data_IF_114487744529
#
_entry.id   IF_114487744529
#
_cell.length_a   1.000
_cell.length_b   1.000
_cell.length_c   1.000
_cell.angle_alpha   90.00
_cell.angle_beta   90.00
_cell.angle_gamma   90.00
#
_symmetry.space_group_name_H-M   'P 1'
#
loop_
_entity.id
_entity.type
_entity.pdbx_description
1 polymer ?
#
# COMPACT_ATOMS: atom_id res chain seq x y z
N UNK A 1 -2.87 6.84 34.11
CA UNK A 1 -2.99 6.56 32.63
C UNK A 1 -1.80 6.61 31.69
N UNK A 2 -1.33 5.85 30.93
CA UNK A 2 -0.24 6.29 29.86
C UNK A 2 -1.26 6.08 28.80
N UNK A 3 -1.67 7.38 27.98
CA UNK A 3 -2.03 7.56 26.81
C UNK A 3 -1.76 6.73 25.71
N UNK A 4 -1.89 5.42 25.04
CA UNK A 4 -1.81 5.05 24.03
C UNK A 4 -2.03 4.86 22.68
N UNK A 5 -1.57 6.13 22.32
CA UNK A 5 -1.69 6.45 21.13
C UNK A 5 -2.03 5.49 19.68
N UNK A 6 -3.01 5.26 19.27
CA UNK A 6 -3.79 3.78 18.42
C UNK A 6 -4.10 4.39 17.45
N UNK A 7 -4.02 6.12 17.13
CA UNK A 7 -4.57 6.63 15.90
C UNK A 7 -3.39 7.61 15.43
N UNK A 8 -2.83 7.63 14.11
CA UNK A 8 -1.98 8.78 13.81
C UNK A 8 -2.18 9.65 12.63
N UNK A 9 -2.83 10.78 12.78
CA UNK A 9 -3.09 11.69 11.63
C UNK A 9 -1.75 12.74 11.46
N UNK A 10 -0.93 12.90 10.45
CA UNK A 10 -0.22 13.20 9.74
C UNK A 10 -0.50 14.23 8.41
N UNK A 11 -2.00 14.91 8.40
CA UNK A 11 -2.29 15.78 7.50
C UNK A 11 -1.69 16.87 7.31
N UNK A 12 -0.61 17.11 6.44
CA UNK A 12 0.19 18.38 5.56
C UNK A 12 -1.26 19.01 5.29
N UNK A 13 -1.32 20.45 5.63
CA UNK A 13 -1.85 21.22 5.34
C UNK A 13 -1.65 22.04 4.14
N UNK A 14 -3.03 22.01 3.24
CA UNK A 14 -2.88 22.70 1.72
C UNK A 14 -2.37 24.19 1.19
N UNK A 15 -2.86 24.62 2.43
CA UNK A 15 -2.01 26.27 2.41
C UNK A 15 -0.70 26.72 2.43
N UNK A 16 0.31 25.51 2.25
CA UNK A 16 1.84 25.94 2.27
C UNK A 16 1.83 25.16 0.73
N UNK A 17 2.37 26.39 0.01
CA UNK A 17 2.46 26.12 -1.85
C UNK A 17 3.33 25.82 -2.08
N UNK A 18 4.14 25.02 -1.66
CA UNK A 18 5.21 23.91 -1.52
C UNK A 18 4.94 22.59 -1.06
N UNK A 19 4.47 21.35 -1.42
CA UNK A 19 4.69 20.57 -0.93
C UNK A 19 6.00 20.10 -0.32
N UNK A 20 5.90 19.35 0.90
CA UNK A 20 7.23 19.23 2.13
C UNK A 20 7.67 17.50 0.69
N UNK A 21 8.36 17.66 0.25
CA UNK A 21 8.78 16.46 -0.52
C UNK A 21 9.80 15.59 0.60
N UNK A 22 9.86 14.15 0.88
CA UNK A 22 10.49 13.40 2.04
C UNK A 22 11.07 12.46 1.41
N UNK A 23 12.20 12.47 1.52
CA UNK A 23 13.44 11.50 1.18
C UNK A 23 13.37 9.92 1.91
N UNK A 24 14.16 9.63 1.46
CA UNK A 24 14.13 7.96 2.16
C UNK A 24 15.04 8.60 3.50
N UNK A 25 15.94 9.51 3.57
CA UNK A 25 15.96 9.65 5.19
C UNK A 25 15.10 10.27 6.32
N UNK A 26 14.91 10.64 5.51
CA UNK A 26 13.48 11.65 6.45
C UNK A 26 12.03 10.18 6.56
N UNK A 27 12.15 9.87 5.34
CA UNK A 27 10.95 8.66 5.77
C UNK A 27 11.53 7.49 6.64
N UNK A 28 12.70 7.33 7.03
CA UNK A 28 13.43 6.12 7.62
C UNK A 28 13.18 6.97 9.28
N UNK A 29 13.97 7.79 9.33
CA UNK A 29 13.35 8.54 10.57
C UNK A 29 11.46 8.45 11.04
N UNK A 30 11.25 8.95 10.40
CA UNK A 30 9.55 8.94 10.32
C UNK A 30 9.30 7.42 11.14
N UNK A 31 9.26 6.12 10.72
CA UNK A 31 9.02 4.91 10.92
C UNK A 31 10.06 4.47 11.56
N UNK A 32 11.11 4.94 11.96
CA UNK A 32 11.53 4.77 12.75
C UNK A 32 10.89 4.72 14.58
N UNK A 33 10.59 6.34 14.39
CA UNK A 33 10.00 6.18 15.87
C UNK A 33 8.56 5.71 15.89
N UNK A 34 7.75 5.08 14.53
CA UNK A 34 6.48 4.90 14.74
C UNK A 34 7.19 3.09 15.03
N UNK A 35 8.57 3.04 14.89
CA UNK A 35 8.34 1.58 14.86
C UNK A 35 8.89 1.08 16.63
N UNK A 36 9.75 2.24 17.02
CA UNK A 36 9.97 2.15 18.75
C UNK A 36 9.52 2.55 19.30
N UNK A 37 8.31 4.01 19.32
CA UNK A 37 7.86 4.39 20.11
C UNK A 37 6.48 4.38 20.44
N UNK A 38 5.79 4.24 19.22
CA UNK A 38 4.37 3.81 18.80
C UNK A 38 4.07 2.51 18.35
N UNK A 39 4.82 2.12 18.95
CA UNK A 39 4.27 0.25 19.37
C UNK A 39 2.65 -0.43 19.52
N UNK A 40 1.67 0.55 19.91
CA UNK A 40 0.70 0.13 19.69
C UNK A 40 -0.31 0.58 18.73
N UNK A 41 0.26 1.73 17.81
CA UNK A 41 -0.42 2.50 16.45
C UNK A 41 -1.06 1.86 15.49
N UNK A 42 -2.17 1.27 15.54
CA UNK A 42 -2.99 1.01 14.61
C UNK A 42 -3.66 1.61 13.06
N UNK A 43 -3.87 2.57 13.02
CA UNK A 43 -3.78 3.33 11.88
C UNK A 43 -2.96 4.78 12.02
N UNK A 44 -2.80 5.24 10.69
CA UNK A 44 -1.95 5.77 10.29
C UNK A 44 -2.42 6.83 9.14
N UNK A 45 -2.48 8.05 9.07
CA UNK A 45 -3.22 8.36 7.84
C UNK A 45 -2.19 9.62 7.68
N UNK A 46 -2.05 9.74 6.43
CA UNK A 46 -0.73 10.25 5.56
C UNK A 46 -1.59 11.26 4.41
N UNK A 47 -1.90 13.00 4.48
CA UNK A 47 -2.31 13.39 3.70
C UNK A 47 -1.63 14.79 3.32
N UNK A 48 -1.42 14.89 1.92
CA UNK A 48 -0.67 16.06 1.17
C UNK A 48 1.10 15.62 0.93
N UNK A 49 1.39 14.59 1.02
CA UNK A 49 2.71 13.98 1.20
C UNK A 49 3.06 13.30 -0.33
N UNK A 50 4.44 14.55 -0.62
CA UNK A 50 5.47 13.91 -1.94
C UNK A 50 6.96 13.17 -1.36
N UNK A 51 6.33 11.73 -1.72
CA UNK A 51 7.88 11.19 -1.89
C UNK A 51 8.54 11.61 -2.76
N UNK A 52 9.84 11.57 -2.37
CA UNK A 52 11.27 11.80 -3.55
C UNK A 52 12.05 10.71 -3.18
N UNK A 53 11.70 8.82 -3.63
CA UNK A 53 12.62 8.01 -3.20
C UNK A 53 13.45 7.79 -4.37
N UNK A 54 14.68 7.51 -4.13
CA UNK A 54 16.21 7.49 -4.49
C UNK A 54 16.45 6.18 -4.42
N UNK A 55 16.37 5.30 -5.74
CA UNK A 55 16.99 4.03 -5.27
C UNK A 55 18.34 3.81 -6.35
N UNK A 56 19.39 4.80 -5.95
CA UNK A 56 20.44 4.33 -6.19
C UNK A 56 21.41 4.14 -4.68
N UNK A 57 21.47 2.71 -4.37
CA UNK A 57 22.72 2.63 -3.34
C UNK A 57 22.31 1.73 -2.04
N UNK A 58 22.09 0.80 -1.25
CA UNK A 58 22.08 1.04 0.26
C UNK A 58 21.15 0.16 0.08
N UNK A 59 20.52 -1.14 0.23
CA UNK A 59 18.86 -1.76 0.51
C UNK A 59 18.13 -1.69 1.65
N UNK A 60 16.75 -2.17 1.78
CA UNK A 60 16.11 -3.12 2.54
C UNK A 60 16.29 -1.96 4.24
N UNK A 61 16.90 -0.89 4.28
CA UNK A 61 16.71 0.40 5.85
C UNK A 61 15.57 0.58 6.38
N UNK A 62 14.47 0.74 5.63
CA UNK A 62 12.72 0.86 5.97
C UNK A 62 11.91 -0.51 5.97
N UNK A 63 12.03 -1.41 5.34
CA UNK A 63 11.39 -2.16 5.36
C UNK A 63 11.74 -3.10 6.95
N UNK A 64 12.68 -2.96 7.60
CA UNK A 64 12.91 -3.86 9.27
C UNK A 64 11.77 -2.83 10.25
N UNK A 65 11.92 -1.40 9.77
CA UNK A 65 11.18 -0.46 10.15
C UNK A 65 9.64 -0.83 9.96
N UNK A 66 9.33 -0.89 9.52
CA UNK A 66 7.82 -1.32 8.54
C UNK A 66 7.32 -2.90 8.89
N UNK A 67 8.10 -3.72 8.94
CA UNK A 67 7.61 -5.21 9.76
C UNK A 67 7.53 -4.89 11.14
N UNK A 68 8.29 -3.80 11.54
CA UNK A 68 8.55 -3.40 13.20
C UNK A 68 7.08 -3.26 13.43
N UNK A 69 6.41 -2.46 13.09
CA UNK A 69 5.02 -1.98 12.65
C UNK A 69 4.29 -2.90 13.10
N UNK A 70 4.10 -4.24 14.04
CA UNK A 70 3.34 -5.02 13.80
C UNK A 70 1.53 -4.92 14.52
N UNK A 71 1.37 -3.52 14.66
CA UNK A 71 0.13 -3.17 15.40
C UNK A 71 -0.63 -2.26 14.20
N UNK A 72 0.13 -2.04 13.17
CA UNK A 72 -0.47 -1.49 12.09
C UNK A 72 -1.32 -2.15 11.15
N UNK A 73 -2.73 -1.73 11.33
CA UNK A 73 -3.76 -2.53 10.65
C UNK A 73 -3.93 -1.78 9.60
N UNK A 74 -4.27 -0.11 9.52
CA UNK A 74 -4.74 0.77 9.06
C UNK A 74 -4.51 1.64 8.40
N UNK A 75 -4.02 1.69 7.29
CA UNK A 75 -3.25 2.75 6.37
C UNK A 75 -4.40 3.66 5.79
N UNK A 76 -3.82 4.70 5.14
CA UNK A 76 -4.62 6.16 4.88
C UNK A 76 -3.50 6.17 4.34
N UNK A 77 -3.93 6.71 2.37
CA UNK A 77 -3.00 7.67 1.80
C UNK A 77 -4.02 8.75 0.74
N UNK A 78 -3.92 10.25 0.89
CA UNK A 78 -4.76 10.85 0.67
C UNK A 78 -3.84 11.79 0.01
N UNK A 79 -4.35 12.26 -1.38
CA UNK A 79 -3.38 12.80 -2.13
C UNK A 79 -1.99 13.19 -1.77
N UNK A 80 -1.45 12.09 -2.25
CA UNK A 80 -0.08 11.54 -1.86
C UNK A 80 0.54 11.72 -3.35
N UNK A 81 1.73 11.82 -3.62
CA UNK A 81 2.37 11.90 -4.84
C UNK A 81 3.69 10.73 -4.52
N UNK A 82 4.22 10.28 -5.65
CA UNK A 82 5.44 9.46 -5.29
C UNK A 82 5.96 10.33 -6.79
N UNK A 83 7.07 10.57 -6.26
CA UNK A 83 8.38 11.06 -7.20
C UNK A 83 9.53 10.21 -7.31
N UNK A 84 9.59 9.18 -8.27
CA UNK A 84 10.12 8.70 -9.07
C UNK A 84 10.98 8.50 -9.74
N UNK A 85 12.77 9.35 -9.66
CA UNK A 85 13.34 9.18 -10.50
C UNK A 85 13.80 8.54 -11.45
N UNK A 86 13.05 8.81 -13.00
CA UNK A 86 13.40 7.62 -14.01
C UNK A 86 14.97 6.64 -13.71
N UNK A 87 15.00 5.53 -13.39
CA UNK A 87 16.47 4.71 -13.40
C UNK A 87 16.85 4.69 -14.73
N UNK A 88 17.78 5.60 -15.52
CA UNK A 88 18.48 6.53 -16.20
C UNK A 88 19.54 5.21 -16.59
N UNK A 89 19.50 4.39 -16.29
CA UNK A 89 20.80 3.18 -15.89
C UNK A 89 20.46 1.99 -15.50
N UNK A 90 19.21 1.39 -15.55
CA UNK A 90 19.47 -0.35 -15.71
C UNK A 90 19.83 -1.20 -17.01
N UNK A 91 20.49 -2.32 -16.09
CA UNK A 91 20.93 -3.06 -17.27
C UNK A 91 19.85 -3.51 -17.81
N UNK A 92 20.16 -4.00 -19.27
CA UNK A 92 19.37 -4.52 -20.71
C UNK A 92 18.79 -6.02 -20.13
N UNK A 93 18.43 -6.49 -18.95
CA UNK A 93 17.59 -7.98 -18.82
C UNK A 93 16.63 -7.39 -17.27
N UNK A 94 16.60 -6.58 -16.75
CA UNK A 94 15.83 -5.98 -16.15
C UNK A 94 14.18 -5.12 -16.88
N UNK A 95 12.93 -6.41 -16.83
CA UNK A 95 11.80 -5.81 -17.45
C UNK A 95 11.86 -4.29 -16.68
N UNK A 96 11.49 -3.24 -17.33
CA UNK A 96 11.27 -2.08 -17.06
C UNK A 96 10.06 -2.03 -15.96
N UNK A 97 8.78 -2.68 -16.56
CA UNK A 97 7.63 -2.95 -16.01
C UNK A 97 7.84 -3.42 -14.45
N UNK A 98 8.57 -4.53 -14.43
CA UNK A 98 8.86 -4.81 -12.69
C UNK A 98 9.53 -3.82 -11.65
N UNK A 99 10.43 -3.22 -12.40
CA UNK A 99 11.27 -2.09 -11.91
C UNK A 99 10.42 -0.87 -11.08
N UNK A 100 9.51 -0.62 -11.58
CA UNK A 100 8.46 0.71 -11.38
C UNK A 100 7.97 0.90 -10.03
N UNK A 101 7.23 -0.55 -9.69
CA UNK A 101 6.65 -0.83 -8.59
C UNK A 101 7.80 -0.90 -7.54
N UNK A 102 8.45 -1.87 -7.66
CA UNK A 102 9.72 -1.82 -6.42
C UNK A 102 10.18 -0.75 -5.76
N UNK A 103 10.09 0.55 -6.65
CA UNK A 103 10.43 1.55 -5.95
C UNK A 103 8.95 2.68 -5.58
N UNK A 104 8.51 2.29 -5.58
CA UNK A 104 7.21 3.11 -4.91
C UNK A 104 7.40 2.78 -3.47
N UNK A 105 7.00 3.96 -2.69
CA UNK A 105 6.62 3.43 -1.18
C UNK A 105 5.09 2.78 -0.57
N UNK A 106 4.43 3.18 -2.01
CA UNK A 106 3.68 1.73 -1.74
C UNK A 106 3.80 0.42 -1.43
N UNK A 107 4.63 0.13 -2.66
CA UNK A 107 5.65 -1.16 -2.37
C UNK A 107 5.95 -1.64 -1.20
N UNK A 108 6.25 -0.56 -0.94
CA UNK A 108 7.03 -1.38 0.27
C UNK A 108 6.29 -1.31 1.88
N UNK A 109 5.40 -0.31 1.75
CA UNK A 109 4.25 -0.77 2.78
C UNK A 109 3.02 -2.17 2.75
N UNK A 110 3.16 -2.33 1.28
CA UNK A 110 2.35 -3.58 1.08
C UNK A 110 3.33 -4.89 1.73
N UNK A 111 4.49 -4.68 0.90
CA UNK A 111 5.42 -5.82 1.19
C UNK A 111 5.60 -5.75 2.39
N UNK A 112 5.97 -4.95 3.35
CA UNK A 112 6.60 -4.93 4.66
C UNK A 112 5.85 -4.61 6.18
N UNK A 113 4.37 -4.18 5.54
CA UNK A 113 3.71 -4.49 6.75
C UNK A 113 3.06 -5.83 6.80
N UNK A 114 3.19 -6.46 7.69
CA UNK A 114 2.88 -7.92 7.65
C UNK A 114 1.06 -8.07 8.49
N UNK A 115 0.95 -7.29 8.94
CA UNK A 115 -1.04 -7.11 9.44
C UNK A 115 -1.85 -5.69 8.53
N UNK A 116 -1.34 -5.34 7.15
CA UNK A 116 -2.08 -4.12 7.12
C UNK A 116 -3.85 -4.91 6.34
N UNK A 117 -4.86 -4.81 7.30
CA UNK A 117 -5.83 -5.02 7.06
C UNK A 117 -6.87 -4.59 5.84
N UNK A 118 -6.11 -3.06 6.21
CA UNK A 118 -6.71 -1.75 5.37
C UNK A 118 -6.00 -0.66 4.82
N UNK A 119 -6.53 -0.54 3.45
CA UNK A 119 -5.60 0.04 2.79
C UNK A 119 -6.67 1.13 1.68
N UNK A 120 -6.09 2.48 2.01
CA UNK A 120 -6.86 3.47 1.28
C UNK A 120 -6.13 4.40 0.40
N UNK A 121 -6.37 4.60 -0.67
CA UNK A 121 -5.82 5.33 -1.82
C UNK A 121 -6.63 6.29 -2.41
N UNK A 122 -6.46 7.37 -2.09
CA UNK A 122 -7.57 8.76 -2.25
C UNK A 122 -6.56 9.55 -3.21
N UNK A 123 -7.11 10.15 -4.49
CA UNK A 123 -6.07 11.10 -5.07
C UNK A 123 -4.42 10.59 -5.04
N UNK A 124 -4.07 9.57 -5.30
CA UNK A 124 -2.86 8.44 -5.09
C UNK A 124 -2.44 8.97 -6.60
N UNK A 125 -1.16 9.49 -6.62
CA UNK A 125 -0.24 9.67 -7.72
C UNK A 125 0.99 9.37 -7.96
N UNK A 126 1.96 8.87 -8.80
CA UNK A 126 2.76 8.60 -9.12
C UNK A 126 3.71 9.60 -10.19
N UNK A 127 4.79 9.94 -10.33
CA UNK A 127 5.20 11.30 -11.08
C UNK A 127 4.41 12.22 -11.59
N UNK A 128 3.21 12.51 -10.63
CA UNK A 128 2.09 13.61 -10.79
C UNK A 128 1.00 13.00 -11.69
N UNK A 129 1.51 12.12 -11.76
CA UNK A 129 0.22 10.74 -13.17
C UNK A 129 -0.83 10.48 -11.86
N UNK A 130 -2.48 11.30 -12.26
CA UNK A 130 -3.15 10.09 -11.74
C UNK A 130 -3.44 8.32 -12.23
N UNK A 131 -3.97 8.13 -11.48
CA UNK A 131 -4.54 6.55 -11.83
C UNK A 131 -5.02 5.99 -13.13
N UNK A 132 -4.46 5.42 -13.93
CA UNK A 132 -5.07 5.58 -15.26
C UNK A 132 -4.71 3.84 -15.04
N UNK A 133 -5.13 3.05 -16.86
CA UNK A 133 -5.40 1.95 -16.73
C UNK A 133 -4.25 1.17 -16.51
N UNK A 134 -2.61 1.47 -17.01
CA UNK A 134 -1.47 0.70 -16.77
C UNK A 134 -0.75 0.93 -15.12
N UNK A 135 -1.19 1.88 -14.52
CA UNK A 135 -0.89 2.23 -13.11
C UNK A 135 -2.05 1.38 -12.24
N UNK A 136 -3.05 1.18 -12.43
CA UNK A 136 -4.16 0.65 -11.70
C UNK A 136 -3.20 -1.07 -11.73
N UNK A 137 -3.16 -1.68 -12.79
CA UNK A 137 -3.06 -3.16 -13.22
C UNK A 137 -1.65 -3.19 -12.21
N UNK A 138 -0.69 -2.00 -12.24
CA UNK A 138 0.79 -2.17 -11.83
C UNK A 138 -0.12 -2.14 -10.18
N UNK A 139 -0.01 -1.21 -9.71
CA UNK A 139 -0.68 -1.36 -8.25
C UNK A 139 -1.49 -2.66 -7.60
N UNK A 140 -2.52 -2.44 -8.48
CA UNK A 140 -3.28 -3.72 -8.22
C UNK A 140 -2.63 -5.41 -8.69
N UNK A 141 -1.62 -5.25 -8.78
CA UNK A 141 -0.84 -6.55 -8.86
C UNK A 141 0.31 -6.74 -7.96
N UNK A 142 0.52 -5.15 -7.84
CA UNK A 142 1.34 -4.85 -6.41
C UNK A 142 0.42 -5.95 -5.04
N UNK A 143 -0.57 -5.12 -4.85
CA UNK A 143 -1.65 -5.02 -3.61
C UNK A 143 -1.86 -7.00 -3.53
N UNK A 144 -2.18 -7.40 -4.77
CA UNK A 144 -2.63 -8.77 -5.03
C UNK A 144 -1.78 -10.20 -4.74
N UNK A 145 0.02 -9.47 -5.09
CA UNK A 145 1.39 -10.26 -4.55
C UNK A 145 1.73 -9.94 -2.61
N UNK A 146 1.21 -9.35 -2.47
CA UNK A 146 1.78 -9.27 -0.72
C UNK A 146 0.77 -9.21 0.02
N UNK A 147 -0.34 -8.49 -0.09
CA UNK A 147 -1.37 -9.00 0.95
C UNK A 147 -2.23 -9.98 1.28
N UNK A 148 -2.04 -10.95 0.02
CA UNK A 148 -2.32 -12.27 -0.14
C UNK A 148 -2.43 -13.20 0.88
N UNK A 149 -1.52 -13.42 2.03
CA UNK A 149 -2.00 -14.04 2.84
C UNK A 149 -2.59 -13.77 3.87
N UNK A 150 -3.38 -12.52 3.62
CA UNK A 150 -4.56 -12.13 5.04
C UNK A 150 -5.52 -11.42 4.59
N UNK A 151 -6.83 -11.79 4.59
CA UNK A 151 -7.94 -10.90 4.62
C UNK A 151 -7.57 -9.34 4.54
N UNK A 152 -8.16 -8.16 3.61
CA UNK A 152 -7.70 -7.17 3.24
C UNK A 152 -8.93 -6.48 2.83
N UNK A 153 -8.82 -5.47 3.20
CA UNK A 153 -9.70 -4.26 2.37
C UNK A 153 -8.94 -3.20 1.27
N UNK A 154 -8.88 -2.84 0.27
CA UNK A 154 -8.78 -1.69 -0.13
C UNK A 154 -9.72 -0.26 -0.86
N UNK A 155 -9.45 0.67 -0.79
CA UNK A 155 -10.03 1.44 -1.24
C UNK A 155 -9.70 2.39 -2.09
N UNK A 156 -10.27 2.78 -3.43
CA UNK A 156 -10.17 3.49 -4.65
C UNK A 156 -10.61 4.64 -4.58
N UNK A 157 -10.35 6.03 -4.66
CA UNK A 157 -11.44 7.18 -4.57
C UNK A 157 -10.95 7.95 -5.99
N UNK A 158 -12.15 8.28 -6.45
CA UNK A 158 -12.16 9.11 -7.60
C UNK A 158 -11.35 8.69 -8.98
N UNK A 159 -12.00 7.27 -8.98
CA UNK A 159 -11.92 6.30 -10.07
C UNK A 159 -12.73 5.91 -11.34
N UNK A 160 -11.87 6.13 -12.92
CA UNK A 160 -13.17 5.96 -14.11
C UNK A 160 -13.48 4.52 -14.02
N UNK A 161 -14.60 4.16 -14.35
CA UNK A 161 -14.77 2.90 -14.20
C UNK A 161 -14.25 1.55 -15.28
N UNK A 162 -13.60 1.91 -16.36
CA UNK A 162 -12.28 1.50 -16.29
C UNK A 162 -11.26 0.74 -15.86
N UNK A 163 -10.89 1.71 -14.66
CA UNK A 163 -9.90 1.33 -13.74
C UNK A 163 -10.05 0.46 -12.60
N UNK A 164 -11.82 0.55 -12.53
CA UNK A 164 -12.26 -0.17 -11.14
C UNK A 164 -11.99 -1.65 -11.97
N UNK A 165 -12.51 -1.74 -13.16
CA UNK A 165 -12.98 -3.08 -13.63
C UNK A 165 -11.50 -4.00 -13.77
N UNK A 166 -10.27 -2.74 -14.46
CA UNK A 166 -9.01 -3.50 -13.92
C UNK A 166 -8.52 -3.71 -12.81
N UNK A 167 -8.86 -2.84 -11.71
CA UNK A 167 -8.59 -3.24 -10.65
C UNK A 167 -9.43 -4.85 -9.82
N UNK A 168 -10.51 -4.56 -10.36
CA UNK A 168 -11.40 -5.71 -9.78
C UNK A 168 -10.94 -7.15 -10.22
N UNK A 169 -10.56 -7.13 -11.35
CA UNK A 169 -10.46 -8.23 -12.50
C UNK A 169 -8.56 -8.92 -12.01
N UNK A 170 -8.09 -8.11 -11.49
CA UNK A 170 -6.70 -8.06 -10.76
C UNK A 170 -6.66 -8.73 -9.33
N UNK A 171 -7.48 -8.05 -8.29
CA UNK A 171 -7.90 -9.18 -7.17
C UNK A 171 -8.36 -10.05 -7.19
N UNK A 172 -9.64 -10.72 -8.11
CA UNK A 172 -10.54 -11.48 -8.12
C UNK A 172 -9.38 -12.51 -8.82
N UNK A 173 -8.53 -13.05 -8.71
CA UNK A 173 -7.51 -13.55 -9.71
C UNK A 173 -7.55 -15.12 -8.35
N UNK A 174 -7.35 -16.15 -8.79
CA UNK A 174 -7.83 -18.14 -7.61
C UNK A 174 -6.21 -17.02 -6.74
N UNK A 175 -6.51 -17.38 -5.74
CA UNK A 175 -7.50 -17.90 -4.96
C UNK A 175 -8.41 -17.40 -4.28
N UNK A 176 -8.81 -16.52 -4.53
CA UNK A 176 -9.24 -15.24 -3.80
C UNK A 176 -10.74 -14.77 -4.12
N UNK A 177 -11.44 -14.61 -3.50
CA UNK A 177 -13.11 -14.44 -3.44
C UNK A 177 -12.80 -13.12 -3.29
N UNK A 178 -13.55 -11.61 -4.28
CA UNK A 178 -13.59 -10.59 -4.18
C UNK A 178 -15.01 -9.98 -3.77
N UNK A 179 -15.69 -9.13 -3.33
CA UNK A 179 -16.54 -8.60 -3.03
C UNK A 179 -15.96 -7.08 -3.36
N UNK A 180 -16.86 -6.50 -4.90
CA UNK A 180 -16.78 -4.73 -4.92
C UNK A 180 -18.23 -4.52 -4.83
N UNK A 181 -18.03 -3.13 -3.78
CA UNK A 181 -18.82 -2.45 -3.46
C UNK A 181 -18.50 -0.51 -3.51
N UNK A 182 -20.15 -0.05 -3.55
CA UNK A 182 -19.63 1.29 -3.66
C UNK A 182 -19.58 1.75 -2.71
N UNK A 183 -18.67 2.66 -2.07
CA UNK A 183 -18.50 3.49 -0.57
C UNK A 183 -18.82 5.24 -0.58
N UNK A 184 -19.12 5.24 0.51
CA UNK A 184 -19.47 7.29 0.00
C UNK A 184 -18.47 8.01 -0.49
N UNK A 185 -19.05 8.73 -1.43
CA UNK A 185 -18.46 9.57 -2.22
C UNK A 185 -17.68 9.41 -3.28
N UNK A 186 -18.15 8.50 -3.98
CA UNK A 186 -17.22 7.64 -5.63
C UNK A 186 -16.21 7.26 -5.07
N UNK A 187 -16.50 6.63 -4.37
CA UNK A 187 -14.67 5.46 -3.99
C UNK A 187 -15.35 3.87 -4.22
N UNK A 188 -14.43 3.11 -4.84
CA UNK A 188 -14.84 2.28 -4.95
C UNK A 188 -14.39 1.07 -3.81
N UNK A 189 -14.71 -0.08 -3.08
CA UNK A 189 -14.31 -0.79 -2.05
C UNK A 189 -14.07 -2.37 -2.51
N UNK A 190 -13.16 -2.91 -2.28
CA UNK A 190 -12.58 -4.24 -2.38
C UNK A 190 -12.26 -4.66 -1.70
N UNK A 191 -13.44 -6.06 -1.33
CA UNK A 191 -12.91 -7.19 0.14
C UNK A 191 -12.02 -8.48 -0.25
N UNK A 192 -11.36 -8.54 -0.34
CA UNK A 192 -10.68 -9.43 -0.44
C UNK A 192 -10.19 -10.92 0.30
N UNK A 193 -10.34 -11.83 0.13
CA UNK A 193 -10.22 -13.24 1.54
C UNK A 193 -9.69 -14.38 0.74
N UNK A 194 -8.58 -14.98 0.91
CA UNK A 194 -8.10 -15.72 0.72
C UNK A 194 -9.16 -16.90 0.99
N UNK A 195 -9.07 -17.81 -0.42
CA UNK A 195 -9.76 -19.36 0.04
C UNK A 195 -8.94 -20.38 0.49
N UNK A 196 -7.67 -20.44 0.08
CA UNK A 196 -6.67 -21.63 0.88
C UNK A 196 -7.36 -21.79 1.97
N UNK A 197 -7.12 -21.10 2.98
CA UNK A 197 -7.32 -21.55 4.20
C UNK A 197 -8.61 -21.89 4.62
N UNK A 198 -9.96 -22.18 3.45
CA UNK A 198 -11.10 -22.85 3.29
C UNK A 198 -10.29 -24.45 3.29
N UNK A 199 -9.77 -24.68 2.01
CA UNK A 199 -9.59 -25.95 1.54
C UNK A 199 -8.25 -26.69 2.44
N UNK A 200 -7.13 -25.85 3.47
CA UNK A 200 -6.62 -26.93 4.40
C UNK A 200 -7.64 -27.33 5.11
N UNK A 201 -8.68 -26.86 5.64
CA UNK A 201 -9.47 -27.21 6.81
C UNK A 201 -10.52 -28.09 6.38
N UNK A 202 -11.18 -27.96 5.01
CA UNK A 202 -11.87 -29.33 4.36
C UNK A 202 -11.04 -30.70 4.19
N UNK A 203 -9.48 -30.73 3.94
CA UNK A 203 -8.72 -31.71 4.05
C UNK A 203 -8.25 -32.26 4.75
N UNK A 204 -8.24 -31.27 5.95
CA UNK A 204 -7.65 -32.10 7.43
C UNK A 204 -9.20 -33.05 7.79
N UNK A 205 -10.15 -32.68 7.63
CA UNK A 205 -11.16 -33.40 7.76
C UNK A 205 -11.89 -34.47 7.43
N UNK A 206 -11.21 -34.32 5.77
CA UNK A 206 -11.45 -35.52 5.15
C UNK A 206 -10.42 -37.26 5.61
N UNK A 207 -9.61 -36.66 6.41
CA UNK A 207 -8.37 -37.13 6.80
C UNK A 207 -8.71 -38.14 8.28
N UNK A 208 -9.80 -37.63 8.82
CA UNK A 208 -10.74 -38.50 9.67
C UNK A 208 -11.93 -39.34 9.37
N UNK A 209 -11.98 -39.66 8.04
CA UNK A 209 -13.10 -40.57 7.32
C UNK A 209 -12.58 -41.86 7.28
#
# INVERSE_FOLDING_TARGET
MRDTLTSLDLSISKSRSRSIQVDNISLRRFFGIIANDMKQLVELKLCNWEFCLQLKESGNDFESLLHSCKKLKKLQLESVNESIPEVTGSSKNENPSHLWCKSTFLHQLVSFTPNLEELSLCYYKVNHSNIDSDLAQKISQCIYRHLHNIPFRVKFFNISQDVDNIIYQTLKKPPYKVKRTDGPSLFKIYKVRSVLNIMKSINKLNDFG
#
